data_IF_602911384906
#
_entry.id   IF_602911384906
#
_cell.length_a   1.000
_cell.length_b   1.000
_cell.length_c   1.000
_cell.angle_alpha   90.00
_cell.angle_beta   90.00
_cell.angle_gamma   90.00
#
_symmetry.space_group_name_H-M   'P 1'
#
loop_
_entity.id
_entity.type
_entity.pdbx_description
1 polymer ?
2 non-polymer ?
3 non-polymer ?
4 water ?
#
# COMPACT_ATOMS: atom_id res chain seq x y z
N UNK A 2 -24.22 -5.15 12.12
CA UNK A 2 -22.99 -5.62 12.83
C UNK A 2 -23.13 -5.52 14.35
N UNK A 3 -22.40 -6.38 15.10
CA UNK A 3 -22.42 -6.26 16.57
C UNK A 3 -21.89 -4.91 17.02
N UNK A 4 -22.44 -4.40 18.13
CA UNK A 4 -21.98 -3.14 18.71
C UNK A 4 -20.53 -3.25 19.22
N UNK A 5 -20.14 -4.43 19.68
CA UNK A 5 -18.78 -4.66 20.20
C UNK A 5 -18.30 -6.04 19.82
N UNK A 6 -16.99 -6.18 19.63
CA UNK A 6 -16.32 -7.44 19.27
C UNK A 6 -14.99 -7.51 20.02
N UNK A 7 -14.64 -8.70 20.51
CA UNK A 7 -13.35 -8.92 21.16
C UNK A 7 -12.87 -10.32 20.79
N UNK A 8 -11.95 -10.39 19.83
CA UNK A 8 -11.43 -11.69 19.38
C UNK A 8 -10.68 -12.51 20.44
N UNK A 9 -10.26 -11.85 21.52
CA UNK A 9 -9.65 -12.59 22.65
C UNK A 9 -10.65 -13.59 23.27
N UNK A 10 -11.93 -13.18 23.31
CA UNK A 10 -13.02 -14.03 23.83
C UNK A 10 -13.23 -15.31 23.01
N UNK A 11 -12.81 -15.25 21.74
CA UNK A 11 -13.03 -16.31 20.76
C UNK A 11 -11.80 -17.24 20.59
N UNK A 12 -10.77 -17.08 21.45
CA UNK A 12 -9.58 -17.92 21.44
C UNK A 12 -8.64 -17.71 20.26
N UNK A 13 -8.68 -16.52 19.66
CA UNK A 13 -7.96 -16.23 18.40
C UNK A 13 -6.78 -15.27 18.54
N UNK A 14 -6.42 -14.92 19.77
CA UNK A 14 -5.36 -13.95 20.02
C UNK A 14 -4.31 -14.52 20.97
N UNK A 15 -3.04 -14.51 20.56
CA UNK A 15 -1.96 -15.06 21.39
C UNK A 15 -1.49 -14.05 22.44
N UNK A 16 -0.52 -14.45 23.27
CA UNK A 16 0.05 -13.55 24.26
C UNK A 16 0.68 -12.32 23.59
N UNK A 17 0.71 -11.22 24.33
CA UNK A 17 1.39 -10.02 23.85
C UNK A 17 2.89 -10.27 23.82
N UNK A 18 3.53 -9.83 22.73
CA UNK A 18 4.95 -9.97 22.50
C UNK A 18 5.67 -8.64 22.79
N UNK A 19 6.99 -8.72 22.96
CA UNK A 19 7.84 -7.59 23.32
C UNK A 19 8.89 -7.41 22.23
N UNK A 20 8.79 -6.35 21.41
CA UNK A 20 9.72 -6.18 20.29
C UNK A 20 11.12 -5.69 20.72
N UNK A 21 11.18 -5.06 21.88
CA UNK A 21 12.43 -4.49 22.39
C UNK A 21 12.94 -3.42 21.46
N UNK A 22 14.26 -3.38 21.24
CA UNK A 22 14.87 -2.28 20.49
C UNK A 22 14.83 -2.45 18.97
N UNK A 23 14.13 -3.47 18.50
CA UNK A 23 14.03 -3.78 17.08
C UNK A 23 12.64 -3.32 16.57
N UNK A 24 12.62 -2.56 15.48
CA UNK A 24 11.37 -2.04 14.91
C UNK A 24 10.59 -3.07 14.11
N UNK A 25 10.18 -4.15 14.77
CA UNK A 25 9.56 -5.29 14.11
C UNK A 25 8.04 -5.26 14.30
N UNK A 26 7.49 -4.11 14.63
CA UNK A 26 6.04 -4.00 14.88
C UNK A 26 5.24 -4.56 13.69
N UNK A 27 5.73 -4.26 12.50
CA UNK A 27 5.10 -4.72 11.25
C UNK A 27 5.02 -6.25 11.20
N UNK A 28 6.07 -6.90 11.68
CA UNK A 28 6.12 -8.37 11.66
C UNK A 28 5.17 -8.95 12.70
N UNK A 29 5.14 -8.33 13.88
CA UNK A 29 4.20 -8.79 14.91
C UNK A 29 2.74 -8.58 14.47
N UNK A 30 2.46 -7.45 13.83
CA UNK A 30 1.10 -7.15 13.34
C UNK A 30 0.68 -8.24 12.34
N UNK A 31 1.59 -8.57 11.43
CA UNK A 31 1.33 -9.57 10.38
C UNK A 31 1.06 -10.96 10.99
N UNK A 32 1.95 -11.43 11.86
CA UNK A 32 1.77 -12.74 12.45
C UNK A 32 0.49 -12.77 13.29
N UNK A 33 0.18 -11.69 14.00
CA UNK A 33 -1.03 -11.69 14.81
C UNK A 33 -2.31 -11.89 13.97
N UNK A 34 -2.34 -11.23 12.82
CA UNK A 34 -3.49 -11.40 11.94
C UNK A 34 -3.60 -12.85 11.46
N UNK A 35 -2.47 -13.41 11.06
CA UNK A 35 -2.46 -14.77 10.53
C UNK A 35 -2.75 -15.82 11.63
N UNK A 36 -2.29 -15.58 12.85
CA UNK A 36 -2.56 -16.46 14.00
C UNK A 36 -4.07 -16.70 14.16
N UNK A 37 -4.85 -15.63 14.04
CA UNK A 37 -6.32 -15.71 14.19
C UNK A 37 -6.90 -16.61 13.10
N UNK A 38 -6.44 -16.40 11.86
CA UNK A 38 -6.92 -17.19 10.74
C UNK A 38 -6.55 -18.68 10.92
N UNK A 39 -5.34 -18.94 11.43
CA UNK A 39 -4.89 -20.30 11.66
C UNK A 39 -5.82 -20.97 12.68
N UNK A 40 -6.14 -20.24 13.77
CA UNK A 40 -7.10 -20.74 14.77
C UNK A 40 -8.46 -21.08 14.12
N UNK A 41 -8.99 -20.16 13.32
CA UNK A 41 -10.29 -20.37 12.67
C UNK A 41 -10.30 -21.58 11.75
N UNK A 42 -9.18 -21.79 11.06
CA UNK A 42 -9.08 -22.85 10.07
C UNK A 42 -8.80 -24.22 10.69
N UNK A 43 -7.95 -24.27 11.71
CA UNK A 43 -7.43 -25.55 12.21
C UNK A 43 -7.79 -25.85 13.66
N UNK A 44 -8.27 -24.84 14.40
CA UNK A 44 -8.57 -24.97 15.81
C UNK A 44 -7.38 -24.84 16.73
N UNK A 45 -6.19 -24.56 16.19
CA UNK A 45 -5.04 -24.36 17.06
C UNK A 45 -4.61 -22.89 17.16
N UNK A 46 -4.33 -22.45 18.38
CA UNK A 46 -3.79 -21.12 18.64
C UNK A 46 -2.29 -21.27 18.88
N UNK A 47 -1.51 -20.72 17.96
CA UNK A 47 -0.06 -20.88 17.93
C UNK A 47 0.61 -19.55 17.59
N UNK A 48 1.58 -19.11 18.39
CA UNK A 48 2.34 -17.93 18.05
C UNK A 48 3.23 -18.24 16.85
N UNK A 49 3.15 -17.38 15.84
CA UNK A 49 3.93 -17.53 14.61
C UNK A 49 5.19 -16.66 14.67
N UNK A 50 6.18 -17.01 13.85
CA UNK A 50 7.51 -16.42 13.99
C UNK A 50 7.64 -15.02 13.38
N UNK A 51 7.55 -13.98 14.20
CA UNK A 51 7.92 -12.61 13.76
C UNK A 51 9.36 -12.55 13.25
N UNK A 52 10.26 -13.29 13.89
CA UNK A 52 11.67 -13.30 13.49
C UNK A 52 11.84 -13.79 12.06
N UNK A 53 11.07 -14.82 11.71
CA UNK A 53 11.07 -15.37 10.36
C UNK A 53 10.80 -14.24 9.35
N UNK A 54 9.83 -13.40 9.66
CA UNK A 54 9.54 -12.24 8.79
C UNK A 54 10.71 -11.25 8.77
N UNK A 55 11.23 -10.90 9.94
CA UNK A 55 12.36 -9.94 10.02
C UNK A 55 13.54 -10.40 9.16
N UNK A 56 13.87 -11.68 9.28
CA UNK A 56 15.07 -12.25 8.65
C UNK A 56 14.91 -12.61 7.17
N UNK A 57 13.69 -12.97 6.77
CA UNK A 57 13.41 -13.55 5.44
C UNK A 57 12.56 -12.69 4.52
N UNK A 58 11.63 -11.91 5.07
CA UNK A 58 10.82 -10.98 4.26
C UNK A 58 11.57 -9.65 4.25
N UNK A 59 12.62 -9.61 3.42
CA UNK A 59 13.60 -8.53 3.48
C UNK A 59 13.55 -7.70 2.16
N UNK A 60 14.70 -7.48 1.51
CA UNK A 60 14.78 -6.52 0.37
C UNK A 60 13.79 -6.79 -0.75
N UNK A 61 13.58 -8.06 -1.08
CA UNK A 61 12.67 -8.49 -2.14
C UNK A 61 11.24 -8.02 -1.89
N UNK A 62 10.94 -7.81 -0.59
CA UNK A 62 9.61 -7.39 -0.12
C UNK A 62 9.55 -5.92 0.30
N UNK A 63 10.62 -5.19 0.03
CA UNK A 63 10.71 -3.79 0.38
C UNK A 63 10.81 -3.52 1.87
N UNK A 64 11.13 -4.57 2.64
CA UNK A 64 11.25 -4.45 4.09
C UNK A 64 12.69 -4.30 4.58
N UNK A 65 12.83 -3.81 5.80
CA UNK A 65 14.13 -3.45 6.35
C UNK A 65 14.32 -3.99 7.75
N UNK A 66 13.66 -5.11 8.06
CA UNK A 66 13.88 -5.82 9.31
C UNK A 66 13.59 -4.96 10.53
N UNK A 67 14.59 -4.79 11.40
CA UNK A 67 14.43 -3.94 12.58
C UNK A 67 14.29 -2.45 12.28
N UNK A 68 14.47 -2.06 11.03
CA UNK A 68 14.24 -0.68 10.61
C UNK A 68 12.89 -0.46 9.91
N UNK A 69 12.01 -1.46 9.98
CA UNK A 69 10.63 -1.29 9.56
C UNK A 69 10.25 -2.10 8.35
N UNK A 70 8.95 -2.18 8.08
CA UNK A 70 8.45 -2.99 6.98
C UNK A 70 6.94 -2.88 6.87
N UNK A 71 6.38 -3.70 5.99
CA UNK A 71 4.97 -3.68 5.64
C UNK A 71 4.30 -5.02 5.95
N UNK A 72 3.16 -4.98 6.62
CA UNK A 72 2.38 -6.19 6.84
C UNK A 72 1.95 -6.85 5.54
N UNK A 73 1.55 -6.05 4.54
CA UNK A 73 1.05 -6.62 3.28
C UNK A 73 2.14 -7.42 2.58
N UNK A 74 3.34 -6.85 2.49
CA UNK A 74 4.45 -7.56 1.81
C UNK A 74 4.93 -8.74 2.67
N UNK A 75 4.84 -8.63 3.99
CA UNK A 75 5.03 -9.82 4.84
C UNK A 75 4.07 -10.97 4.47
N UNK A 76 2.77 -10.68 4.33
CA UNK A 76 1.82 -11.72 3.87
C UNK A 76 2.26 -12.33 2.53
N UNK A 77 2.66 -11.47 1.58
CA UNK A 77 3.05 -11.99 0.27
C UNK A 77 4.28 -12.88 0.42
N UNK A 78 5.23 -12.53 1.29
CA UNK A 78 6.36 -13.42 1.56
C UNK A 78 5.87 -14.81 1.96
N UNK A 79 4.90 -14.87 2.87
CA UNK A 79 4.44 -16.16 3.40
C UNK A 79 3.76 -16.97 2.27
N UNK A 80 3.03 -16.27 1.41
CA UNK A 80 2.40 -16.89 0.24
C UNK A 80 3.50 -17.44 -0.67
N UNK A 81 4.45 -16.59 -1.05
CA UNK A 81 5.52 -16.98 -1.99
C UNK A 81 6.38 -18.12 -1.44
N UNK A 82 6.64 -18.01 -0.14
CA UNK A 82 7.49 -18.95 0.59
C UNK A 82 6.81 -20.28 0.88
N UNK A 83 5.48 -20.33 0.73
CA UNK A 83 4.66 -21.52 1.03
C UNK A 83 4.72 -21.88 2.52
N UNK A 84 4.94 -20.88 3.36
CA UNK A 84 4.95 -21.11 4.80
C UNK A 84 5.62 -20.07 5.67
N UNK A 85 5.29 -20.17 6.95
CA UNK A 85 5.96 -19.46 8.00
C UNK A 85 6.12 -20.41 9.18
N UNK A 86 7.27 -20.33 9.82
CA UNK A 86 7.60 -21.19 10.95
C UNK A 86 6.92 -20.76 12.27
N UNK A 87 6.80 -21.69 13.21
CA UNK A 87 6.28 -21.38 14.52
C UNK A 87 7.26 -20.44 15.25
N UNK A 88 6.74 -19.61 16.14
CA UNK A 88 7.62 -18.84 17.03
C UNK A 88 8.49 -19.78 17.86
N UNK A 89 7.94 -20.90 18.30
CA UNK A 89 8.69 -21.87 19.14
C UNK A 89 9.95 -22.37 18.43
N UNK A 90 9.81 -22.63 17.13
CA UNK A 90 10.93 -23.14 16.34
C UNK A 90 11.89 -22.05 15.90
N UNK A 91 11.39 -20.81 15.83
CA UNK A 91 12.15 -19.71 15.26
C UNK A 91 11.87 -18.48 16.12
N UNK A 92 12.35 -18.52 17.38
CA UNK A 92 12.04 -17.51 18.38
C UNK A 92 12.61 -16.11 18.09
N UNK A 93 12.06 -15.13 18.79
CA UNK A 93 12.37 -13.73 18.51
C UNK A 93 13.64 -13.27 19.21
N UNK A 94 14.53 -12.62 18.46
CA UNK A 94 15.85 -12.20 18.94
C UNK A 94 16.03 -10.67 18.93
N UNK A 95 15.07 -9.93 18.38
CA UNK A 95 15.15 -8.46 18.37
C UNK A 95 16.43 -7.98 17.68
N UNK A 96 16.82 -8.69 16.62
CA UNK A 96 17.85 -8.20 15.73
C UNK A 96 17.67 -8.78 14.34
N UNK A 97 18.29 -8.12 13.37
CA UNK A 97 18.34 -8.59 11.99
C UNK A 97 19.27 -9.79 11.91
N UNK A 98 18.79 -10.87 11.29
CA UNK A 98 19.62 -12.04 11.05
C UNK A 98 19.42 -12.59 9.66
N UNK A 99 20.37 -13.41 9.24
CA UNK A 99 20.26 -14.23 8.04
C UNK A 99 18.99 -15.10 8.10
N UNK A 100 18.33 -15.24 6.97
CA UNK A 100 17.13 -16.08 6.90
C UNK A 100 17.42 -17.53 7.31
N UNK A 101 16.67 -18.02 8.30
CA UNK A 101 16.80 -19.39 8.79
C UNK A 101 15.51 -20.21 8.63
N UNK A 102 14.62 -19.77 7.74
CA UNK A 102 13.39 -20.52 7.50
C UNK A 102 13.72 -21.97 7.15
N UNK A 103 12.96 -22.90 7.73
CA UNK A 103 13.01 -24.30 7.38
C UNK A 103 11.56 -24.80 7.32
N UNK A 104 11.17 -25.39 6.19
CA UNK A 104 9.81 -25.89 6.04
C UNK A 104 9.45 -27.01 7.04
N UNK A 105 10.46 -27.65 7.63
CA UNK A 105 10.17 -28.66 8.66
C UNK A 105 9.53 -28.06 9.93
N UNK A 106 9.57 -26.72 10.09
CA UNK A 106 8.97 -26.07 11.25
C UNK A 106 7.79 -25.18 10.84
N UNK A 107 7.27 -25.40 9.62
CA UNK A 107 6.12 -24.63 9.13
C UNK A 107 4.92 -24.79 10.08
N UNK A 108 4.36 -23.66 10.51
CA UNK A 108 3.15 -23.64 11.38
C UNK A 108 1.90 -23.10 10.67
N UNK A 109 2.10 -22.35 9.60
CA UNK A 109 0.98 -21.77 8.86
C UNK A 109 1.36 -21.48 7.42
N UNK A 110 0.32 -21.38 6.62
CA UNK A 110 0.41 -20.92 5.26
C UNK A 110 -0.49 -19.68 5.10
N UNK A 111 -0.35 -19.04 3.95
CA UNK A 111 -1.19 -17.91 3.56
C UNK A 111 -1.49 -18.08 2.07
N UNK A 112 -2.74 -17.86 1.67
CA UNK A 112 -3.15 -18.04 0.27
C UNK A 112 -3.39 -16.71 -0.43
N UNK A 113 -3.71 -15.67 0.35
CA UNK A 113 -4.04 -14.37 -0.19
C UNK A 113 -4.12 -13.36 0.95
N UNK A 114 -4.16 -12.08 0.60
CA UNK A 114 -4.50 -11.05 1.58
C UNK A 114 -5.36 -9.99 0.91
N UNK A 115 -6.04 -9.21 1.73
CA UNK A 115 -6.94 -8.18 1.25
C UNK A 115 -6.57 -6.88 1.94
N UNK A 116 -6.45 -5.81 1.15
CA UNK A 116 -6.22 -4.46 1.64
C UNK A 116 -7.53 -3.70 1.60
N UNK A 117 -7.96 -3.18 2.73
CA UNK A 117 -9.22 -2.46 2.83
C UNK A 117 -9.05 -1.04 2.25
N UNK A 118 -10.16 -0.45 1.77
CA UNK A 118 -10.07 0.91 1.24
C UNK A 118 -9.68 1.99 2.25
N UNK A 119 -8.97 2.99 1.75
CA UNK A 119 -8.35 3.99 2.58
C UNK A 119 -9.39 4.78 3.41
N UNK A 120 -9.21 4.77 4.73
CA UNK A 120 -9.91 5.66 5.62
C UNK A 120 -11.31 5.27 6.03
N UNK A 121 -11.78 4.10 5.59
CA UNK A 121 -13.18 3.72 5.76
C UNK A 121 -13.31 2.89 7.04
N UNK A 122 -13.69 3.56 8.12
CA UNK A 122 -13.80 2.89 9.43
C UNK A 122 -15.00 1.94 9.49
N UNK A 123 -16.02 2.19 8.68
CA UNK A 123 -17.17 1.28 8.61
C UNK A 123 -16.79 -0.08 7.98
N UNK A 124 -15.97 -0.01 6.94
CA UNK A 124 -15.49 -1.21 6.25
C UNK A 124 -14.55 -1.99 7.19
N UNK A 125 -13.72 -1.25 7.95
CA UNK A 125 -12.82 -1.86 8.92
C UNK A 125 -13.67 -2.57 9.98
N UNK A 126 -14.76 -1.93 10.42
CA UNK A 126 -15.65 -2.54 11.43
C UNK A 126 -16.21 -3.85 10.93
N UNK A 127 -16.67 -3.85 9.68
CA UNK A 127 -17.23 -5.05 9.06
C UNK A 127 -16.18 -6.19 9.02
N UNK A 128 -14.95 -5.86 8.65
CA UNK A 128 -13.89 -6.87 8.57
C UNK A 128 -13.58 -7.44 9.96
N UNK A 129 -13.48 -6.58 10.96
CA UNK A 129 -13.19 -7.06 12.31
C UNK A 129 -14.34 -7.97 12.79
N UNK A 130 -15.58 -7.59 12.48
CA UNK A 130 -16.74 -8.35 12.94
C UNK A 130 -16.81 -9.71 12.26
N UNK A 131 -16.54 -9.70 10.96
CA UNK A 131 -16.87 -10.84 10.10
C UNK A 131 -15.71 -11.70 9.58
N UNK A 132 -14.50 -11.15 9.58
CA UNK A 132 -13.35 -11.85 9.03
C UNK A 132 -12.34 -12.24 10.10
N UNK A 133 -11.97 -11.28 10.94
CA UNK A 133 -11.00 -11.54 12.00
C UNK A 133 -10.23 -10.26 12.36
N UNK A 134 -9.23 -10.40 13.24
CA UNK A 134 -8.32 -9.27 13.51
C UNK A 134 -7.70 -8.78 12.21
N UNK A 135 -7.51 -7.46 12.17
CA UNK A 135 -7.01 -6.79 10.98
C UNK A 135 -5.71 -6.00 11.31
N UNK A 136 -4.69 -6.23 10.49
CA UNK A 136 -3.43 -5.53 10.61
C UNK A 136 -3.63 -4.09 10.15
N UNK A 137 -3.15 -3.14 10.94
CA UNK A 137 -3.26 -1.73 10.60
C UNK A 137 -1.96 -0.99 10.95
N UNK A 138 -1.75 0.15 10.30
CA UNK A 138 -0.75 1.12 10.69
C UNK A 138 -1.41 2.23 11.46
N UNK A 139 -0.72 2.72 12.48
CA UNK A 139 -1.13 3.94 13.16
C UNK A 139 0.03 4.95 13.26
N UNK A 140 -0.34 6.21 13.47
CA UNK A 140 0.61 7.25 13.81
C UNK A 140 0.84 7.14 15.31
N UNK A 141 2.00 6.58 15.67
CA UNK A 141 2.41 6.44 17.05
C UNK A 141 3.55 7.39 17.41
N UNK A 142 3.76 8.43 16.61
CA UNK A 142 4.90 9.34 16.80
C UNK A 142 4.54 10.53 17.68
N UNK A 143 3.91 10.24 18.82
CA UNK A 143 3.50 11.26 19.77
C UNK A 143 3.75 10.73 21.17
N UNK A 144 4.28 11.58 22.07
CA UNK A 144 4.55 11.10 23.43
C UNK A 144 3.34 10.46 24.12
N UNK A 145 2.14 10.96 23.86
CA UNK A 145 0.93 10.43 24.52
C UNK A 145 0.71 8.94 24.24
N UNK A 146 1.17 8.47 23.08
CA UNK A 146 1.05 7.06 22.72
C UNK A 146 1.96 6.23 23.65
N UNK A 147 3.19 6.68 23.85
CA UNK A 147 4.15 6.01 24.73
C UNK A 147 3.68 6.03 26.19
N UNK A 148 2.99 7.11 26.56
CA UNK A 148 2.57 7.35 27.94
C UNK A 148 1.20 6.75 28.26
N UNK A 149 0.54 6.21 27.23
CA UNK A 149 -0.83 5.75 27.39
C UNK A 149 -0.92 4.65 28.45
N UNK A 150 -1.91 4.77 29.33
CA UNK A 150 -2.13 3.80 30.40
C UNK A 150 -3.48 3.10 30.32
N UNK A 151 -4.54 3.87 30.06
CA UNK A 151 -5.88 3.27 30.04
C UNK A 151 -6.92 4.21 29.41
N UNK A 152 -8.09 3.65 29.10
CA UNK A 152 -9.19 4.41 28.54
C UNK A 152 -9.09 4.52 27.04
N UNK A 153 -9.91 5.40 26.47
CA UNK A 153 -9.91 5.60 25.03
C UNK A 153 -8.90 6.69 24.66
N UNK A 154 -7.89 6.29 23.90
CA UNK A 154 -6.83 7.17 23.44
C UNK A 154 -7.29 8.11 22.32
N UNK A 155 -7.12 9.42 22.58
CA UNK A 155 -7.32 10.46 21.58
C UNK A 155 -6.17 11.47 21.68
N UNK A 156 -5.50 11.72 20.56
CA UNK A 156 -4.35 12.64 20.48
C UNK A 156 -4.68 13.70 19.42
N UNK A 157 -4.95 14.95 19.87
CA UNK A 157 -5.33 15.98 18.91
C UNK A 157 -4.25 16.29 17.85
N UNK A 158 -2.99 15.95 18.11
CA UNK A 158 -1.90 16.15 17.14
C UNK A 158 -1.68 14.96 16.20
N UNK A 159 -2.49 13.91 16.33
CA UNK A 159 -2.33 12.72 15.48
C UNK A 159 -2.60 13.07 14.03
N UNK A 160 -1.93 12.35 13.14
CA UNK A 160 -2.06 12.51 11.70
C UNK A 160 -2.51 11.19 11.09
N UNK A 161 -2.76 11.19 9.78
CA UNK A 161 -3.10 9.98 9.03
C UNK A 161 -1.85 9.32 8.41
N UNK A 162 -0.68 9.89 8.73
CA UNK A 162 0.64 9.37 8.32
C UNK A 162 1.07 8.29 9.31
N UNK A 163 0.98 7.02 8.90
CA UNK A 163 1.19 5.91 9.82
C UNK A 163 2.65 5.44 9.82
N UNK A 164 3.09 4.97 10.98
CA UNK A 164 4.49 4.58 11.15
C UNK A 164 4.73 3.41 12.12
N UNK A 165 3.63 2.80 12.59
CA UNK A 165 3.71 1.75 13.60
C UNK A 165 2.65 0.69 13.31
N UNK A 166 3.06 -0.56 13.10
CA UNK A 166 2.15 -1.65 12.78
C UNK A 166 1.59 -2.26 14.04
N UNK A 167 0.26 -2.38 14.09
CA UNK A 167 -0.44 -2.98 15.23
C UNK A 167 -1.59 -3.88 14.70
N UNK A 168 -2.36 -4.47 15.63
CA UNK A 168 -3.41 -5.42 15.26
C UNK A 168 -4.75 -5.02 15.89
N UNK A 169 -5.77 -4.77 15.08
CA UNK A 169 -7.10 -4.50 15.63
C UNK A 169 -7.75 -5.84 15.94
N UNK A 170 -7.97 -6.12 17.22
CA UNK A 170 -8.61 -7.38 17.65
C UNK A 170 -10.05 -7.22 18.12
N UNK A 171 -10.61 -6.02 17.96
CA UNK A 171 -12.00 -5.80 18.30
C UNK A 171 -12.35 -4.34 18.32
N UNK A 172 -13.54 -4.04 18.79
CA UNK A 172 -14.01 -2.66 18.89
C UNK A 172 -15.15 -2.61 19.91
N UNK A 173 -15.48 -1.42 20.33
CA UNK A 173 -16.60 -1.26 21.26
C UNK A 173 -16.73 0.19 21.67
N UNK A 174 -17.21 0.39 22.90
CA UNK A 174 -17.34 1.74 23.43
C UNK A 174 -17.20 1.74 24.94
N UNK A 175 -16.66 2.83 25.47
CA UNK A 175 -16.45 2.95 26.91
C UNK A 175 -17.37 4.08 27.33
N UNK A 176 -18.50 3.72 27.93
CA UNK A 176 -19.55 4.68 28.25
C UNK A 176 -19.89 5.54 27.04
N UNK A 177 -20.09 4.90 25.88
CA UNK A 177 -20.44 5.60 24.63
C UNK A 177 -19.28 6.15 23.79
N UNK A 178 -18.08 6.28 24.39
CA UNK A 178 -16.89 6.71 23.64
C UNK A 178 -16.35 5.52 22.84
N UNK A 179 -16.48 5.59 21.51
CA UNK A 179 -16.18 4.45 20.66
C UNK A 179 -14.68 4.23 20.50
N UNK A 180 -14.29 2.97 20.43
CA UNK A 180 -12.89 2.66 20.27
C UNK A 180 -12.65 1.42 19.41
N UNK A 181 -11.40 1.36 18.94
CA UNK A 181 -10.80 0.14 18.37
C UNK A 181 -9.91 -0.53 19.43
N UNK A 182 -10.04 -1.83 19.59
CA UNK A 182 -9.22 -2.56 20.57
C UNK A 182 -7.98 -3.02 19.83
N UNK A 183 -6.83 -2.46 20.23
CA UNK A 183 -5.58 -2.70 19.51
C UNK A 183 -4.55 -3.47 20.36
N UNK A 184 -4.04 -4.57 19.80
CA UNK A 184 -2.93 -5.33 20.32
C UNK A 184 -1.61 -4.71 19.81
N UNK A 185 -0.76 -4.28 20.75
CA UNK A 185 0.56 -3.73 20.42
C UNK A 185 1.62 -4.84 20.69
N UNK A 186 2.87 -4.57 20.35
CA UNK A 186 3.97 -5.51 20.57
C UNK A 186 5.08 -4.83 21.38
N UNK A 187 4.66 -4.07 22.40
CA UNK A 187 5.59 -3.40 23.32
C UNK A 187 5.55 -4.06 24.70
N UNK A 188 5.14 -5.32 24.73
CA UNK A 188 5.16 -6.10 25.97
C UNK A 188 3.93 -5.90 26.81
N UNK A 189 3.85 -6.65 27.90
CA UNK A 189 2.61 -6.74 28.66
C UNK A 189 2.43 -5.61 29.66
N UNK A 190 3.41 -4.72 29.77
CA UNK A 190 3.30 -3.56 30.67
C UNK A 190 2.93 -2.27 29.95
N UNK A 191 2.88 -2.29 28.62
CA UNK A 191 2.41 -1.12 27.87
C UNK A 191 0.87 -1.02 27.97
N UNK A 192 0.39 0.17 28.31
CA UNK A 192 -1.05 0.44 28.24
C UNK A 192 -1.88 -0.51 29.08
N UNK A 193 -2.94 -1.05 28.50
CA UNK A 193 -3.83 -1.98 29.20
C UNK A 193 -3.30 -3.40 29.00
N UNK A 194 -2.21 -3.68 29.72
CA UNK A 194 -1.56 -5.00 29.67
C UNK A 194 -1.27 -5.44 28.23
N UNK A 195 -0.76 -4.48 27.46
CA UNK A 195 -0.26 -4.71 26.11
C UNK A 195 -1.17 -4.20 25.00
N UNK A 196 -2.36 -3.74 25.42
CA UNK A 196 -3.43 -3.27 24.53
C UNK A 196 -3.63 -1.78 24.68
N UNK A 197 -4.14 -1.17 23.62
CA UNK A 197 -4.55 0.24 23.65
C UNK A 197 -5.90 0.35 22.96
N UNK A 198 -6.83 1.05 23.61
CA UNK A 198 -8.13 1.36 22.99
C UNK A 198 -8.03 2.75 22.33
N UNK A 199 -8.13 2.76 21.00
CA UNK A 199 -7.94 3.99 20.22
C UNK A 199 -9.25 4.54 19.67
N UNK A 200 -9.39 5.86 19.65
CA UNK A 200 -10.64 6.51 19.24
C UNK A 200 -11.11 6.00 17.87
N UNK A 201 -12.38 5.62 17.82
CA UNK A 201 -13.04 5.09 16.62
C UNK A 201 -14.13 6.06 16.16
N UNK A 202 -14.30 6.14 14.83
CA UNK A 202 -15.28 7.04 14.21
C UNK A 202 -15.03 8.49 14.64
N UNK A 203 -13.74 8.82 14.74
CA UNK A 203 -13.27 10.18 15.00
C UNK A 203 -12.37 10.63 13.85
N UNK A 204 -12.86 10.45 12.62
CA UNK A 204 -12.16 10.99 11.45
C UNK A 204 -10.84 10.27 11.17
N UNK A 205 -10.88 8.94 11.24
CA UNK A 205 -9.70 8.13 10.93
C UNK A 205 -8.53 8.54 11.83
N UNK A 206 -8.80 8.50 13.14
CA UNK A 206 -7.89 9.07 14.10
C UNK A 206 -6.56 8.29 14.15
N UNK A 207 -5.45 9.02 14.07
CA UNK A 207 -4.10 8.41 14.00
C UNK A 207 -3.90 7.47 12.79
N UNK A 208 -4.76 7.60 11.77
CA UNK A 208 -4.67 6.80 10.55
C UNK A 208 -4.97 5.33 10.74
N UNK A 209 -5.76 5.01 11.78
CA UNK A 209 -6.03 3.60 12.09
C UNK A 209 -6.65 2.83 10.91
N UNK A 210 -7.47 3.53 10.12
CA UNK A 210 -8.13 2.95 8.94
C UNK A 210 -7.42 3.32 7.62
N UNK A 211 -6.21 3.88 7.71
CA UNK A 211 -5.50 4.28 6.50
C UNK A 211 -5.08 3.07 5.67
N UNK A 212 -4.43 2.10 6.32
CA UNK A 212 -3.84 0.94 5.60
C UNK A 212 -4.11 -0.39 6.33
N UNK A 213 -5.38 -0.81 6.33
CA UNK A 213 -5.72 -2.06 6.96
C UNK A 213 -5.61 -3.25 6.01
N UNK A 214 -5.18 -4.39 6.53
CA UNK A 214 -5.18 -5.59 5.71
C UNK A 214 -5.37 -6.85 6.55
N UNK A 215 -5.86 -7.91 5.91
CA UNK A 215 -5.95 -9.19 6.60
C UNK A 215 -5.62 -10.34 5.63
N UNK A 216 -4.99 -11.39 6.15
CA UNK A 216 -4.64 -12.57 5.35
C UNK A 216 -5.71 -13.66 5.42
N UNK A 217 -5.63 -14.60 4.49
CA UNK A 217 -6.37 -15.83 4.61
C UNK A 217 -5.45 -17.03 4.41
N UNK A 218 -5.78 -18.13 5.08
CA UNK A 218 -4.83 -19.23 5.20
C UNK A 218 -4.61 -19.92 3.85
N UNK B 2 -3.54 -14.54 -22.20
CA UNK B 2 -3.49 -13.06 -22.39
C UNK B 2 -2.79 -12.70 -23.71
N UNK B 3 -3.04 -11.49 -24.23
CA UNK B 3 -2.26 -11.04 -25.41
C UNK B 3 -0.77 -10.99 -25.08
N UNK B 4 0.08 -11.33 -26.05
CA UNK B 4 1.53 -11.29 -25.85
C UNK B 4 2.05 -9.87 -25.66
N UNK B 5 1.35 -8.90 -26.25
CA UNK B 5 1.70 -7.49 -26.11
C UNK B 5 0.48 -6.60 -26.03
N UNK B 6 0.62 -5.51 -25.29
CA UNK B 6 -0.43 -4.51 -25.13
C UNK B 6 0.21 -3.13 -25.19
N UNK B 7 -0.47 -2.20 -25.85
CA UNK B 7 -0.06 -0.77 -25.81
C UNK B 7 -1.33 0.08 -25.83
N UNK B 8 -1.68 0.64 -24.67
CA UNK B 8 -2.92 1.40 -24.55
C UNK B 8 -2.91 2.72 -25.34
N UNK B 9 -1.72 3.19 -25.73
CA UNK B 9 -1.63 4.35 -26.62
C UNK B 9 -2.34 4.09 -27.97
N UNK B 10 -2.25 2.85 -28.46
CA UNK B 10 -2.90 2.42 -29.71
C UNK B 10 -4.43 2.50 -29.64
N UNK B 11 -4.98 2.44 -28.43
CA UNK B 11 -6.42 2.51 -28.25
C UNK B 11 -6.86 3.94 -27.88
N UNK B 12 -5.93 4.89 -27.92
CA UNK B 12 -6.27 6.28 -27.65
C UNK B 12 -6.62 6.54 -26.19
N UNK B 13 -6.07 5.73 -25.28
CA UNK B 13 -6.39 5.80 -23.84
C UNK B 13 -5.32 6.50 -22.97
N UNK B 14 -4.30 7.07 -23.61
CA UNK B 14 -3.20 7.72 -22.89
C UNK B 14 -3.00 9.16 -23.36
N UNK B 15 -2.99 10.10 -22.41
CA UNK B 15 -2.82 11.51 -22.73
C UNK B 15 -1.34 11.80 -22.96
N UNK B 16 -1.04 13.01 -23.42
CA UNK B 16 0.36 13.30 -23.63
C UNK B 16 1.12 13.32 -22.30
N UNK B 17 2.42 13.05 -22.42
CA UNK B 17 3.35 13.05 -21.31
C UNK B 17 3.41 14.46 -20.70
N UNK B 18 3.43 14.51 -19.37
CA UNK B 18 3.46 15.77 -18.62
C UNK B 18 4.85 15.97 -18.05
N UNK B 19 5.11 17.19 -17.55
CA UNK B 19 6.42 17.58 -17.03
C UNK B 19 6.22 18.08 -15.60
N UNK B 20 6.67 17.32 -14.59
CA UNK B 20 6.36 17.66 -13.20
C UNK B 20 7.22 18.83 -12.68
N UNK B 21 8.35 19.08 -13.34
CA UNK B 21 9.28 20.10 -12.87
C UNK B 21 9.84 19.76 -11.49
N UNK B 22 10.07 20.81 -10.69
CA UNK B 22 10.70 20.66 -9.36
C UNK B 22 9.64 20.47 -8.27
N UNK B 23 8.67 19.61 -8.54
CA UNK B 23 7.58 19.34 -7.61
C UNK B 23 7.40 17.84 -7.63
N UNK B 24 7.48 17.20 -6.45
CA UNK B 24 7.38 15.74 -6.35
C UNK B 24 5.95 15.24 -6.51
N UNK B 25 5.35 15.53 -7.66
CA UNK B 25 3.93 15.24 -7.90
C UNK B 25 3.71 13.98 -8.75
N UNK B 26 4.76 13.15 -8.86
CA UNK B 26 4.67 11.93 -9.66
C UNK B 26 3.46 11.06 -9.28
N UNK B 27 3.21 10.95 -7.97
CA UNK B 27 2.05 10.21 -7.46
C UNK B 27 0.74 10.73 -8.06
N UNK B 28 0.62 12.06 -8.17
CA UNK B 28 -0.57 12.68 -8.75
C UNK B 28 -0.67 12.39 -10.26
N UNK B 29 0.43 12.49 -11.01
CA UNK B 29 0.40 12.18 -12.45
C UNK B 29 0.08 10.69 -12.69
N UNK B 30 0.66 9.83 -11.88
CA UNK B 30 0.42 8.40 -12.02
C UNK B 30 -1.06 8.12 -11.83
N UNK B 31 -1.63 8.73 -10.78
CA UNK B 31 -3.06 8.55 -10.48
C UNK B 31 -3.97 9.07 -11.60
N UNK B 32 -3.76 10.31 -12.03
CA UNK B 32 -4.65 10.85 -13.08
C UNK B 32 -4.51 10.06 -14.40
N UNK B 33 -3.28 9.61 -14.70
CA UNK B 33 -3.05 8.81 -15.90
C UNK B 33 -3.89 7.54 -15.91
N UNK B 34 -3.95 6.84 -14.78
CA UNK B 34 -4.78 5.63 -14.71
C UNK B 34 -6.26 6.00 -14.91
N UNK B 35 -6.72 7.06 -14.26
CA UNK B 35 -8.14 7.44 -14.35
C UNK B 35 -8.52 7.94 -15.75
N UNK B 36 -7.58 8.63 -16.39
CA UNK B 36 -7.76 9.11 -17.78
C UNK B 36 -8.14 7.96 -18.73
N UNK B 37 -7.44 6.82 -18.60
CA UNK B 37 -7.75 5.65 -19.45
C UNK B 37 -9.18 5.15 -19.20
N UNK B 38 -9.55 5.06 -17.92
CA UNK B 38 -10.89 4.62 -17.55
C UNK B 38 -11.96 5.57 -18.10
N UNK B 39 -11.72 6.87 -17.97
CA UNK B 39 -12.63 7.87 -18.49
C UNK B 39 -12.83 7.69 -19.99
N UNK B 40 -11.73 7.44 -20.71
CA UNK B 40 -11.81 7.21 -22.17
C UNK B 40 -12.62 5.94 -22.47
N UNK B 41 -12.32 4.87 -21.75
CA UNK B 41 -13.04 3.62 -21.94
C UNK B 41 -14.55 3.76 -21.67
N UNK B 42 -14.92 4.57 -20.68
CA UNK B 42 -16.32 4.72 -20.29
C UNK B 42 -17.10 5.70 -21.18
N UNK B 43 -16.46 6.80 -21.56
CA UNK B 43 -17.15 7.93 -22.18
C UNK B 43 -16.76 8.14 -23.64
N UNK B 44 -15.64 7.55 -24.06
CA UNK B 44 -15.12 7.69 -25.42
C UNK B 44 -14.29 8.95 -25.61
N UNK B 45 -14.11 9.73 -24.55
CA UNK B 45 -13.38 10.99 -24.63
C UNK B 45 -12.05 10.96 -23.85
N UNK B 46 -10.98 11.38 -24.50
CA UNK B 46 -9.68 11.49 -23.86
C UNK B 46 -9.47 12.92 -23.32
N UNK B 47 -9.32 13.03 -22.00
CA UNK B 47 -9.22 14.32 -21.30
C UNK B 47 -8.16 14.21 -20.20
N UNK B 48 -7.13 15.06 -20.24
CA UNK B 48 -6.16 15.09 -19.15
C UNK B 48 -6.86 15.60 -17.89
N UNK B 49 -6.56 14.95 -16.77
CA UNK B 49 -7.17 15.29 -15.50
C UNK B 49 -6.15 16.03 -14.62
N UNK B 50 -6.64 16.75 -13.63
CA UNK B 50 -5.82 17.72 -12.94
C UNK B 50 -4.96 17.10 -11.85
N UNK B 51 -3.68 16.91 -12.15
CA UNK B 51 -2.68 16.58 -11.13
C UNK B 51 -2.61 17.64 -10.02
N UNK B 52 -2.74 18.90 -10.42
CA UNK B 52 -2.72 19.99 -9.45
C UNK B 52 -3.87 19.87 -8.42
N UNK B 53 -5.04 19.47 -8.90
CA UNK B 53 -6.21 19.21 -8.02
C UNK B 53 -5.83 18.24 -6.90
N UNK B 54 -5.12 17.17 -7.26
CA UNK B 54 -4.66 16.21 -6.25
C UNK B 54 -3.62 16.84 -5.33
N UNK B 55 -2.62 17.52 -5.90
CA UNK B 55 -1.59 18.15 -5.10
C UNK B 55 -2.19 19.08 -4.02
N UNK B 56 -3.16 19.90 -4.42
CA UNK B 56 -3.70 20.95 -3.55
C UNK B 56 -4.77 20.41 -2.59
N UNK B 57 -5.49 19.36 -3.00
CA UNK B 57 -6.71 18.94 -2.31
C UNK B 57 -6.63 17.56 -1.64
N UNK B 58 -5.86 16.63 -2.20
CA UNK B 58 -5.70 15.31 -1.58
C UNK B 58 -4.45 15.41 -0.70
N UNK B 59 -4.62 15.99 0.49
CA UNK B 59 -3.48 16.40 1.31
C UNK B 59 -3.44 15.56 2.62
N UNK B 60 -3.41 16.21 3.78
CA UNK B 60 -3.10 15.52 5.04
C UNK B 60 -4.07 14.39 5.38
N UNK B 61 -5.35 14.60 5.11
CA UNK B 61 -6.41 13.61 5.35
C UNK B 61 -6.10 12.30 4.61
N UNK B 62 -5.34 12.44 3.51
CA UNK B 62 -5.00 11.32 2.64
C UNK B 62 -3.55 10.84 2.77
N UNK B 63 -2.83 11.40 3.75
CA UNK B 63 -1.43 11.07 3.98
C UNK B 63 -0.49 11.64 2.92
N UNK B 64 -0.99 12.54 2.09
CA UNK B 64 -0.18 13.10 1.00
C UNK B 64 0.40 14.44 1.38
N UNK B 65 1.49 14.79 0.70
CA UNK B 65 2.32 15.93 1.04
C UNK B 65 2.61 16.79 -0.20
N UNK B 66 1.68 16.79 -1.17
CA UNK B 66 1.78 17.66 -2.32
C UNK B 66 3.08 17.49 -3.10
N UNK B 67 3.82 18.58 -3.26
CA UNK B 67 5.12 18.53 -3.95
C UNK B 67 6.19 17.74 -3.21
N UNK B 68 5.90 17.30 -1.98
CA UNK B 68 6.81 16.45 -1.23
C UNK B 68 6.39 14.96 -1.19
N UNK B 69 5.51 14.55 -2.12
CA UNK B 69 5.16 13.15 -2.29
C UNK B 69 3.77 12.76 -1.82
N UNK B 70 3.36 11.56 -2.19
CA UNK B 70 2.00 11.06 -1.90
C UNK B 70 1.83 9.66 -2.44
N UNK B 71 0.59 9.18 -2.39
CA UNK B 71 0.22 7.82 -2.80
C UNK B 71 -0.89 7.84 -3.86
N UNK B 72 -0.76 6.98 -4.87
CA UNK B 72 -1.79 6.91 -5.89
C UNK B 72 -3.11 6.41 -5.30
N UNK B 73 -3.02 5.41 -4.42
CA UNK B 73 -4.23 4.81 -3.86
C UNK B 73 -5.04 5.84 -3.06
N UNK B 74 -4.37 6.62 -2.21
CA UNK B 74 -5.10 7.58 -1.40
C UNK B 74 -5.61 8.74 -2.28
N UNK B 75 -4.89 9.02 -3.38
CA UNK B 75 -5.41 9.96 -4.39
C UNK B 75 -6.75 9.46 -4.96
N UNK B 76 -6.80 8.18 -5.32
CA UNK B 76 -8.04 7.57 -5.79
C UNK B 76 -9.14 7.74 -4.74
N UNK B 77 -8.82 7.46 -3.47
CA UNK B 77 -9.84 7.61 -2.43
C UNK B 77 -10.35 9.05 -2.32
N UNK B 78 -9.46 10.03 -2.45
CA UNK B 78 -9.87 11.45 -2.46
C UNK B 78 -10.90 11.67 -3.55
N UNK B 79 -10.62 11.16 -4.76
CA UNK B 79 -11.54 11.39 -5.88
C UNK B 79 -12.94 10.78 -5.60
N UNK B 80 -12.94 9.58 -5.04
CA UNK B 80 -14.17 8.93 -4.60
C UNK B 80 -14.90 9.78 -3.54
N UNK B 81 -14.19 10.15 -2.47
CA UNK B 81 -14.76 10.93 -1.37
C UNK B 81 -15.24 12.30 -1.84
N UNK B 82 -14.48 12.90 -2.74
CA UNK B 82 -14.77 14.24 -3.27
C UNK B 82 -15.90 14.26 -4.29
N UNK B 83 -16.27 13.08 -4.77
CA UNK B 83 -17.23 12.90 -5.87
C UNK B 83 -16.76 13.52 -7.19
N UNK B 84 -15.44 13.62 -7.37
CA UNK B 84 -14.91 14.09 -8.66
C UNK B 84 -13.52 14.66 -8.63
N UNK B 85 -13.02 14.92 -9.84
CA UNK B 85 -11.73 15.54 -10.09
C UNK B 85 -11.91 16.45 -11.32
N UNK B 86 -11.31 17.63 -11.24
CA UNK B 86 -11.37 18.62 -12.30
C UNK B 86 -10.47 18.26 -13.47
N UNK B 87 -10.79 18.80 -14.65
CA UNK B 87 -9.90 18.61 -15.82
C UNK B 87 -8.60 19.39 -15.61
N UNK B 88 -7.53 18.95 -16.28
CA UNK B 88 -6.28 19.69 -16.29
C UNK B 88 -6.47 21.09 -16.88
N UNK B 89 -7.27 21.19 -17.95
CA UNK B 89 -7.53 22.49 -18.59
C UNK B 89 -8.11 23.50 -17.59
N UNK B 90 -8.98 23.04 -16.71
CA UNK B 90 -9.65 23.92 -15.74
C UNK B 90 -8.83 24.25 -14.51
N UNK B 91 -7.86 23.38 -14.21
CA UNK B 91 -7.13 23.42 -12.95
C UNK B 91 -5.68 23.02 -13.30
N UNK B 92 -4.99 23.93 -14.00
CA UNK B 92 -3.68 23.64 -14.59
C UNK B 92 -2.59 23.41 -13.56
N UNK B 93 -1.55 22.73 -14.01
CA UNK B 93 -0.41 22.35 -13.16
C UNK B 93 0.62 23.47 -13.02
N UNK B 94 0.95 23.78 -11.76
CA UNK B 94 1.82 24.88 -11.39
C UNK B 94 3.13 24.44 -10.71
N UNK B 95 3.28 23.14 -10.47
CA UNK B 95 4.48 22.61 -9.82
C UNK B 95 4.77 23.32 -8.48
N UNK B 96 3.69 23.63 -7.75
CA UNK B 96 3.79 24.15 -6.40
C UNK B 96 2.55 23.80 -5.62
N UNK B 97 2.69 23.83 -4.29
CA UNK B 97 1.58 23.58 -3.39
C UNK B 97 0.71 24.84 -3.34
N UNK B 98 -0.58 24.66 -3.57
CA UNK B 98 -1.53 25.77 -3.52
C UNK B 98 -2.72 25.42 -2.64
N UNK B 99 -3.55 26.41 -2.38
CA UNK B 99 -4.82 26.17 -1.72
C UNK B 99 -5.72 25.31 -2.61
N UNK B 100 -6.58 24.50 -2.00
CA UNK B 100 -7.49 23.67 -2.75
C UNK B 100 -8.52 24.54 -3.46
N UNK B 101 -8.62 24.38 -4.78
CA UNK B 101 -9.50 25.21 -5.60
C UNK B 101 -10.48 24.34 -6.39
N UNK B 102 -10.73 23.13 -5.92
CA UNK B 102 -11.68 22.25 -6.58
C UNK B 102 -13.05 22.93 -6.73
N UNK B 103 -13.64 22.77 -7.92
CA UNK B 103 -15.00 23.24 -8.21
C UNK B 103 -15.66 22.19 -9.08
N UNK B 104 -16.82 21.69 -8.66
CA UNK B 104 -17.47 20.61 -9.40
C UNK B 104 -17.97 21.08 -10.77
N UNK B 105 -18.03 22.39 -10.99
CA UNK B 105 -18.42 22.91 -12.31
C UNK B 105 -17.40 22.53 -13.39
N UNK B 106 -16.19 22.20 -12.95
CA UNK B 106 -15.11 21.80 -13.85
C UNK B 106 -14.75 20.31 -13.73
N UNK B 107 -15.60 19.52 -13.08
CA UNK B 107 -15.40 18.07 -12.95
C UNK B 107 -15.33 17.43 -14.34
N UNK B 108 -14.30 16.60 -14.56
CA UNK B 108 -14.19 15.82 -15.81
C UNK B 108 -14.19 14.29 -15.61
N UNK B 109 -14.06 13.85 -14.35
CA UNK B 109 -14.09 12.44 -14.05
C UNK B 109 -14.58 12.20 -12.61
N UNK B 110 -15.02 10.97 -12.39
CA UNK B 110 -15.33 10.44 -11.07
C UNK B 110 -14.57 9.13 -10.88
N UNK B 111 -14.64 8.61 -9.66
CA UNK B 111 -14.04 7.32 -9.31
C UNK B 111 -14.99 6.68 -8.32
N UNK B 112 -15.27 5.39 -8.48
CA UNK B 112 -16.16 4.68 -7.55
C UNK B 112 -15.41 3.71 -6.65
N UNK B 113 -14.21 3.31 -7.07
CA UNK B 113 -13.43 2.32 -6.35
C UNK B 113 -12.03 2.25 -6.94
N UNK B 114 -11.13 1.61 -6.22
CA UNK B 114 -9.83 1.26 -6.77
C UNK B 114 -9.44 -0.13 -6.25
N UNK B 115 -8.42 -0.69 -6.89
CA UNK B 115 -7.98 -2.05 -6.62
C UNK B 115 -6.47 -2.04 -6.52
N UNK B 116 -5.95 -2.64 -5.45
CA UNK B 116 -4.51 -2.81 -5.29
C UNK B 116 -4.13 -4.24 -5.60
N UNK B 117 -3.16 -4.43 -6.49
CA UNK B 117 -2.77 -5.77 -6.91
C UNK B 117 -1.79 -6.38 -5.90
N UNK B 118 -1.73 -7.71 -5.83
CA UNK B 118 -0.81 -8.39 -4.91
C UNK B 118 0.64 -8.07 -5.17
N UNK B 119 1.40 -7.96 -4.08
CA UNK B 119 2.78 -7.54 -4.14
C UNK B 119 3.65 -8.42 -5.03
N UNK B 120 4.30 -7.78 -6.01
CA UNK B 120 5.37 -8.42 -6.77
C UNK B 120 4.97 -9.41 -7.85
N UNK B 121 3.66 -9.59 -8.05
CA UNK B 121 3.13 -10.58 -8.99
C UNK B 121 3.03 -9.99 -10.40
N UNK B 122 4.05 -10.24 -11.20
CA UNK B 122 4.07 -9.63 -12.54
C UNK B 122 3.04 -10.26 -13.48
N UNK B 123 2.70 -11.51 -13.22
CA UNK B 123 1.64 -12.20 -13.96
C UNK B 123 0.26 -11.53 -13.76
N UNK B 124 -0.02 -11.14 -12.52
CA UNK B 124 -1.26 -10.48 -12.17
C UNK B 124 -1.28 -9.06 -12.74
N UNK B 125 -0.13 -8.38 -12.67
CA UNK B 125 0.00 -7.06 -13.30
C UNK B 125 -0.30 -7.13 -14.80
N UNK B 126 0.24 -8.16 -15.47
CA UNK B 126 0.04 -8.36 -16.91
C UNK B 126 -1.46 -8.53 -17.21
N UNK B 127 -2.11 -9.40 -16.45
CA UNK B 127 -3.56 -9.59 -16.57
C UNK B 127 -4.35 -8.27 -16.43
N UNK B 128 -4.02 -7.48 -15.41
CA UNK B 128 -4.67 -6.20 -15.19
C UNK B 128 -4.44 -5.21 -16.36
N UNK B 129 -3.21 -5.14 -16.84
CA UNK B 129 -2.90 -4.24 -17.97
C UNK B 129 -3.69 -4.69 -19.20
N UNK B 130 -3.77 -5.99 -19.42
CA UNK B 130 -4.50 -6.50 -20.59
C UNK B 130 -6.02 -6.30 -20.44
N UNK B 131 -6.57 -6.61 -19.27
CA UNK B 131 -8.03 -6.70 -19.11
C UNK B 131 -8.73 -5.50 -18.50
N UNK B 132 -7.98 -4.62 -17.84
CA UNK B 132 -8.56 -3.49 -17.11
C UNK B 132 -8.15 -2.14 -17.68
N UNK B 133 -6.84 -1.99 -17.91
CA UNK B 133 -6.31 -0.75 -18.46
C UNK B 133 -4.96 -0.46 -17.85
N UNK B 134 -4.44 0.74 -18.14
CA UNK B 134 -3.19 1.15 -17.50
C UNK B 134 -3.25 1.10 -15.97
N UNK B 135 -2.11 0.80 -15.35
CA UNK B 135 -2.04 0.58 -13.90
C UNK B 135 -0.98 1.50 -13.28
N UNK B 136 -1.37 2.20 -12.22
CA UNK B 136 -0.45 3.05 -11.49
C UNK B 136 0.51 2.13 -10.72
N UNK B 137 1.80 2.45 -10.76
CA UNK B 137 2.80 1.69 -10.04
C UNK B 137 3.88 2.63 -9.46
N UNK B 138 4.66 2.10 -8.52
CA UNK B 138 5.88 2.75 -8.03
C UNK B 138 7.09 2.00 -8.58
N UNK B 139 8.14 2.73 -8.91
CA UNK B 139 9.43 2.12 -9.30
C UNK B 139 10.56 2.76 -8.53
N UNK B 140 11.65 2.02 -8.41
CA UNK B 140 12.91 2.54 -7.89
C UNK B 140 13.61 3.30 -9.04
N UNK B 141 13.46 4.64 -9.03
CA UNK B 141 14.00 5.51 -10.07
C UNK B 141 15.22 6.29 -9.57
N UNK B 142 15.87 5.77 -8.53
CA UNK B 142 16.96 6.52 -7.84
C UNK B 142 18.30 6.42 -8.55
N UNK B 143 18.43 5.44 -9.43
CA UNK B 143 19.74 5.10 -9.94
C UNK B 143 20.14 5.99 -11.09
N UNK B 144 21.38 6.47 -11.10
CA UNK B 144 21.79 7.40 -12.19
C UNK B 144 21.45 6.94 -13.61
N UNK B 145 21.48 5.63 -13.86
CA UNK B 145 21.15 5.07 -15.18
C UNK B 145 19.71 5.37 -15.61
N UNK B 146 18.80 5.48 -14.65
CA UNK B 146 17.38 5.77 -14.95
C UNK B 146 17.24 7.11 -15.69
N UNK B 147 17.88 8.14 -15.14
CA UNK B 147 17.79 9.47 -15.67
C UNK B 147 18.37 9.55 -17.09
N UNK B 148 19.34 8.68 -17.37
CA UNK B 148 20.04 8.68 -18.66
C UNK B 148 19.50 7.67 -19.69
N UNK B 149 18.45 6.94 -19.35
CA UNK B 149 17.86 5.97 -20.26
C UNK B 149 17.39 6.64 -21.55
N UNK B 150 17.73 6.02 -22.69
CA UNK B 150 17.35 6.54 -24.00
C UNK B 150 16.56 5.55 -24.84
N UNK B 151 16.94 4.27 -24.78
CA UNK B 151 16.31 3.27 -25.63
C UNK B 151 16.53 1.85 -25.13
N UNK B 152 15.88 0.90 -25.80
CA UNK B 152 15.99 -0.50 -25.46
C UNK B 152 15.17 -0.82 -24.22
N UNK B 153 15.55 -1.89 -23.53
CA UNK B 153 14.87 -2.33 -22.33
C UNK B 153 15.76 -2.11 -21.13
N UNK B 154 15.27 -1.32 -20.20
CA UNK B 154 16.02 -0.90 -19.02
C UNK B 154 16.16 -2.06 -18.02
N UNK B 155 17.42 -2.40 -17.75
CA UNK B 155 17.77 -3.36 -16.73
C UNK B 155 19.00 -2.82 -15.98
N UNK B 156 18.85 -2.59 -14.69
CA UNK B 156 19.86 -1.99 -13.84
C UNK B 156 20.14 -2.97 -12.70
N UNK B 157 21.31 -3.64 -12.71
CA UNK B 157 21.68 -4.57 -11.63
C UNK B 157 21.57 -4.00 -10.20
N UNK B 158 21.75 -2.68 -10.03
CA UNK B 158 21.67 -2.04 -8.72
C UNK B 158 20.26 -1.68 -8.28
N UNK B 159 19.28 -1.97 -9.13
CA UNK B 159 17.90 -1.63 -8.81
C UNK B 159 17.42 -2.42 -7.60
N UNK B 160 16.45 -1.83 -6.89
CA UNK B 160 15.88 -2.45 -5.71
C UNK B 160 14.38 -2.47 -5.81
N UNK B 161 13.73 -3.15 -4.86
CA UNK B 161 12.29 -3.11 -4.73
C UNK B 161 11.82 -2.04 -3.75
N UNK B 162 12.71 -1.13 -3.35
CA UNK B 162 12.33 0.03 -2.56
C UNK B 162 11.92 1.16 -3.50
N UNK B 163 10.63 1.34 -3.70
CA UNK B 163 10.15 2.25 -4.75
C UNK B 163 10.06 3.69 -4.25
N UNK B 164 10.33 4.65 -5.15
CA UNK B 164 10.34 6.07 -4.77
C UNK B 164 9.66 7.01 -5.79
N UNK B 165 9.10 6.45 -6.86
CA UNK B 165 8.66 7.26 -8.00
C UNK B 165 7.39 6.64 -8.60
N UNK B 166 6.31 7.42 -8.61
CA UNK B 166 5.04 6.95 -9.15
C UNK B 166 5.01 7.13 -10.67
N UNK B 167 4.67 6.07 -11.39
CA UNK B 167 4.58 6.11 -12.85
C UNK B 167 3.36 5.28 -13.31
N UNK B 168 3.21 5.12 -14.63
CA UNK B 168 2.02 4.47 -15.17
C UNK B 168 2.42 3.38 -16.18
N UNK B 169 2.00 2.14 -15.93
CA UNK B 169 2.23 1.07 -16.88
C UNK B 169 1.10 1.10 -17.90
N UNK B 170 1.44 1.40 -19.15
CA UNK B 170 0.44 1.52 -20.21
C UNK B 170 0.51 0.38 -21.23
N UNK B 171 1.37 -0.59 -20.97
CA UNK B 171 1.53 -1.72 -21.87
C UNK B 171 2.63 -2.67 -21.46
N UNK B 172 2.84 -3.68 -22.31
CA UNK B 172 3.92 -4.63 -22.12
C UNK B 172 4.18 -5.30 -23.45
N UNK B 173 5.34 -5.91 -23.58
CA UNK B 173 5.64 -6.65 -24.80
C UNK B 173 7.04 -7.22 -24.73
N UNK B 174 7.63 -7.39 -25.91
CA UNK B 174 8.99 -7.90 -26.03
C UNK B 174 9.71 -7.17 -27.15
N UNK B 175 10.96 -6.81 -26.89
CA UNK B 175 11.79 -6.09 -27.84
C UNK B 175 13.12 -6.84 -27.91
N UNK B 176 13.45 -7.37 -29.09
CA UNK B 176 14.73 -8.05 -29.29
C UNK B 176 15.04 -9.09 -28.22
N UNK B 177 14.04 -9.90 -27.92
CA UNK B 177 14.21 -11.02 -27.01
C UNK B 177 14.13 -10.66 -25.54
N UNK B 178 13.82 -9.39 -25.25
CA UNK B 178 13.70 -8.90 -23.87
C UNK B 178 12.28 -8.46 -23.56
N UNK B 179 11.66 -9.09 -22.56
CA UNK B 179 10.30 -8.69 -22.15
C UNK B 179 10.35 -7.35 -21.43
N UNK B 180 9.33 -6.52 -21.63
CA UNK B 180 9.30 -5.23 -20.96
C UNK B 180 7.89 -4.80 -20.56
N UNK B 181 7.87 -3.88 -19.62
CA UNK B 181 6.74 -3.07 -19.25
C UNK B 181 6.88 -1.71 -19.92
N UNK B 182 5.82 -1.21 -20.52
CA UNK B 182 5.86 0.09 -21.14
C UNK B 182 5.38 1.11 -20.11
N UNK B 183 6.28 2.00 -19.70
CA UNK B 183 6.02 2.92 -18.57
C UNK B 183 6.02 4.39 -19.01
N UNK B 184 4.93 5.09 -18.68
CA UNK B 184 4.77 6.52 -18.95
C UNK B 184 5.31 7.27 -17.71
N UNK B 185 6.34 8.09 -17.90
CA UNK B 185 6.92 8.92 -16.86
C UNK B 185 6.32 10.34 -16.95
N UNK B 186 6.65 11.21 -15.99
CA UNK B 186 6.13 12.58 -15.94
C UNK B 186 7.30 13.58 -15.83
N UNK B 187 8.37 13.31 -16.57
CA UNK B 187 9.52 14.19 -16.71
C UNK B 187 9.60 14.79 -18.13
N UNK B 188 8.45 14.89 -18.79
CA UNK B 188 8.37 15.53 -20.11
C UNK B 188 8.90 14.63 -21.22
N UNK B 189 8.84 15.14 -22.46
CA UNK B 189 9.24 14.36 -23.63
C UNK B 189 10.76 14.20 -23.78
N UNK B 190 11.55 14.97 -23.03
CA UNK B 190 13.02 14.85 -23.12
C UNK B 190 13.49 13.53 -22.55
N UNK B 191 12.74 13.01 -21.58
CA UNK B 191 13.12 11.78 -20.90
C UNK B 191 12.87 10.56 -21.78
N UNK B 192 13.85 9.65 -21.84
CA UNK B 192 13.66 8.38 -22.47
C UNK B 192 13.13 8.46 -23.88
N UNK B 193 12.14 7.62 -24.16
CA UNK B 193 11.55 7.54 -25.47
C UNK B 193 10.28 8.39 -25.51
N UNK B 194 10.47 9.68 -25.74
CA UNK B 194 9.38 10.65 -25.76
C UNK B 194 8.56 10.56 -24.46
N UNK B 195 9.27 10.38 -23.35
CA UNK B 195 8.61 10.39 -22.03
C UNK B 195 8.32 9.02 -21.45
N UNK B 196 8.60 7.99 -22.25
CA UNK B 196 8.41 6.58 -21.87
C UNK B 196 9.72 5.86 -21.59
N UNK B 197 9.61 4.81 -20.79
CA UNK B 197 10.72 3.89 -20.55
C UNK B 197 10.21 2.44 -20.58
N UNK B 198 10.91 1.60 -21.33
CA UNK B 198 10.64 0.16 -21.34
C UNK B 198 11.45 -0.46 -20.23
N UNK B 199 10.77 -0.98 -19.22
CA UNK B 199 11.47 -1.54 -18.06
C UNK B 199 11.39 -3.07 -18.06
N UNK B 200 12.49 -3.72 -17.67
CA UNK B 200 12.53 -5.19 -17.68
C UNK B 200 11.33 -5.83 -16.98
N UNK B 201 10.76 -6.83 -17.65
CA UNK B 201 9.60 -7.58 -17.19
C UNK B 201 9.98 -9.04 -17.02
N UNK B 202 9.38 -9.66 -15.99
CA UNK B 202 9.68 -11.02 -15.57
C UNK B 202 11.17 -11.22 -15.27
N UNK B 203 11.77 -10.19 -14.68
CA UNK B 203 13.14 -10.28 -14.20
C UNK B 203 13.18 -10.01 -12.69
N UNK B 204 12.37 -10.74 -11.95
CA UNK B 204 12.43 -10.66 -10.50
C UNK B 204 11.90 -9.34 -9.94
N UNK B 205 10.76 -8.89 -10.46
CA UNK B 205 10.13 -7.65 -9.99
C UNK B 205 11.16 -6.52 -10.03
N UNK B 206 11.74 -6.33 -11.22
CA UNK B 206 12.85 -5.43 -11.40
C UNK B 206 12.46 -3.98 -11.04
N UNK B 207 13.27 -3.34 -10.20
CA UNK B 207 13.03 -1.96 -9.77
C UNK B 207 11.68 -1.80 -9.05
N UNK B 208 11.10 -2.91 -8.59
CA UNK B 208 9.86 -2.89 -7.82
C UNK B 208 8.62 -2.54 -8.63
N UNK B 209 8.71 -2.68 -9.95
CA UNK B 209 7.62 -2.28 -10.83
C UNK B 209 6.26 -2.89 -10.43
N UNK B 210 6.27 -4.13 -9.94
CA UNK B 210 5.03 -4.81 -9.55
C UNK B 210 4.79 -4.82 -8.04
N UNK B 211 5.56 -4.00 -7.30
CA UNK B 211 5.47 -4.01 -5.83
C UNK B 211 4.13 -3.43 -5.36
N UNK B 212 3.78 -2.27 -5.89
CA UNK B 212 2.56 -1.55 -5.43
C UNK B 212 1.68 -1.05 -6.58
N UNK B 213 1.08 -1.97 -7.32
CA UNK B 213 0.23 -1.61 -8.44
C UNK B 213 -1.22 -1.35 -8.06
N UNK B 214 -1.85 -0.39 -8.71
CA UNK B 214 -3.27 -0.12 -8.46
C UNK B 214 -3.96 0.50 -9.66
N UNK B 215 -5.27 0.32 -9.74
CA UNK B 215 -6.02 0.98 -10.80
C UNK B 215 -7.41 1.36 -10.28
N UNK B 216 -7.94 2.50 -10.76
CA UNK B 216 -9.25 2.99 -10.39
C UNK B 216 -10.30 2.50 -11.38
N UNK B 217 -11.55 2.60 -10.96
CA UNK B 217 -12.67 2.43 -11.88
C UNK B 217 -13.61 3.62 -11.72
N UNK B 218 -14.30 3.96 -12.81
CA UNK B 218 -15.03 5.22 -12.90
C UNK B 218 -16.22 5.25 -11.95
X LIG C 1 4.49 1.27 8.57
X LIG C 1 5.03 2.45 8.05
X LIG C 1 6.30 2.88 8.45
X LIG C 1 7.02 2.13 9.39
X LIG C 1 6.47 0.97 9.92
X LIG C 1 5.22 0.54 9.50
X LIG C 1 4.51 -0.96 10.16
X LIG C 1 7.28 0.17 10.90
X LIG C 1 7.58 0.67 12.11
X LIG C 1 7.67 -0.91 10.52
X LIG C 1 8.39 -0.05 13.11
X LIG C 1 7.51 -0.35 14.32
X LIG C 1 8.11 -1.39 15.12
X LIG C 1 9.51 0.91 13.52
X LIG C 1 10.48 1.16 12.39
X LIG C 1 3.12 0.79 8.15
X LIG C 1 2.33 0.67 9.20
X LIG C 1 3.24 -0.40 7.56
X LIG C 1 2.59 1.61 7.27
X LIG D 1 15.89 -22.17 12.61
X LIG D 1 14.19 -22.32 12.02
X LIG D 1 15.87 -20.86 13.85
X LIG D 1 16.28 -23.64 13.60
X LIG E 1 5.78 6.25 -3.76
X LIG E 1 6.64 6.00 -2.69
X LIG E 1 7.45 7.02 -2.20
X LIG E 1 7.42 8.28 -2.78
X LIG E 1 6.56 8.53 -3.85
X LIG E 1 5.74 7.52 -4.34
X LIG E 1 4.64 7.83 -5.72
X LIG E 1 6.53 9.91 -4.44
X LIG E 1 7.60 10.34 -5.12
X LIG E 1 5.55 10.58 -4.26
X LIG E 1 7.66 11.68 -5.72
X LIG E 1 7.84 11.53 -7.24
X LIG E 1 7.44 12.76 -7.82
X LIG E 1 8.89 12.39 -5.14
X LIG E 1 8.62 12.84 -3.72
X LIG E 1 4.88 5.17 -4.31
X LIG E 1 5.17 5.04 -5.59
X LIG E 1 3.62 5.53 -4.16
X LIG E 1 5.05 4.01 -3.71
#
# INVERSE_FOLDING_TARGET
ILPDSVDWREKGCVTEVKYQGSCGACWAFSAVGALEAQLKLKTGKLVSLSAQNLVDCSTEKYGNKGCNGGFMTTAFQYIIDNKGIDSDASYPYKAMDQKCQYDSKYRAATCSKYTELPYGREDVLKEAVANKGPVSVGVDARHPSFFLYRSGVYYEPSCTQNVNHGVLVVGYGDLNGKEYWLVKNSWGHNFGEEGYIRMARNKGNHCGIASFPSYPEI
ILPDSVDWREKGCVTEVKYQGSCGACWAFSAVGALEAQLKLKTGKLVSLSAQNLVDCSTEKYGNKGCNGGFMTTAFQYIIDNKGIDSDASYPYKAMDQKCQYDSKYRAATCSKYTELPYGREDVLKEAVANKGPVSVGVDARHPSFFLYRSGVYYEPSCTQNVNHGVLVVGYGDLNGKEYWLVKNSWGHNFGEEGYIRMARNKGNHCGIASFPSYPEI
O64 C1 C2 C3 C4 C5 C6 CL7 C8 N9 O10 C11 C12 O13 C14 C15 C16 F17 F18 F19
DMS S O C1 C2
O64 C1 C2 C3 C4 C5 C6 CL7 C8 N9 O10 C11 C12 O13 C14 C15 C16 F17 F18 F19
#
